data_IF_168894070278
#
_entry.id   IF_168894070278
#
_cell.length_a   1.000
_cell.length_b   1.000
_cell.length_c   1.000
_cell.angle_alpha   90.00
_cell.angle_beta   90.00
_cell.angle_gamma   90.00
#
_symmetry.space_group_name_H-M   'P 1'
#
loop_
_entity.id
_entity.type
_entity.pdbx_description
1 polymer ?
#
# COMPACT_ATOMS: atom_id res chain seq x y z
N UNK A 1 27.83 -17.57 -1.52
CA UNK A 1 26.53 -17.06 -1.30
C UNK A 1 25.58 -17.15 -2.89
N UNK A 2 24.99 -17.73 -3.02
CA UNK A 2 23.90 -18.42 -4.31
C UNK A 2 23.16 -16.93 -4.53
N UNK A 3 23.52 -16.03 -5.79
CA UNK A 3 23.00 -15.14 -6.02
C UNK A 3 21.53 -14.75 -6.20
N UNK A 4 21.12 -16.32 -6.32
CA UNK A 4 19.27 -16.60 -6.29
C UNK A 4 18.51 -16.02 -5.09
N UNK A 5 19.34 -16.67 -3.80
CA UNK A 5 18.89 -16.08 -3.01
C UNK A 5 18.32 -15.42 -2.21
N UNK A 6 17.12 -14.61 -1.84
CA UNK A 6 17.08 -13.22 -1.74
C UNK A 6 16.19 -13.38 -0.04
N UNK A 7 15.91 -12.19 0.62
CA UNK A 7 16.17 -12.09 2.09
C UNK A 7 14.49 -12.05 2.05
N UNK A 8 13.50 -12.22 2.82
CA UNK A 8 12.01 -12.25 3.08
C UNK A 8 12.24 -11.85 4.38
N UNK A 9 11.76 -10.60 4.43
CA UNK A 9 11.21 -10.09 5.74
C UNK A 9 9.81 -9.17 6.40
N UNK A 10 9.15 -10.33 7.00
CA UNK A 10 7.80 -9.92 8.27
C UNK A 10 8.53 -9.57 9.07
N UNK A 11 7.60 -8.50 9.61
CA UNK A 11 7.98 -7.38 10.94
C UNK A 11 6.20 -6.95 11.76
N UNK A 12 6.59 -7.03 12.70
CA UNK A 12 5.43 -6.53 13.53
C UNK A 12 5.89 -5.69 14.64
N UNK A 13 5.27 -5.22 15.46
CA UNK A 13 5.95 -4.76 16.71
C UNK A 13 6.63 -5.24 17.59
N UNK A 14 5.98 -6.91 17.55
CA UNK A 14 6.50 -7.73 18.68
C UNK A 14 7.73 -8.45 18.13
N UNK A 15 7.89 -8.79 16.93
CA UNK A 15 9.11 -10.10 16.43
C UNK A 15 9.07 -9.28 14.63
N UNK A 16 10.27 -9.85 14.48
CA UNK A 16 10.94 -9.68 12.99
C UNK A 16 11.24 -10.81 12.67
N UNK A 17 11.00 -11.40 11.38
CA UNK A 17 10.95 -12.78 10.70
C UNK A 17 11.66 -12.74 9.59
N UNK A 18 12.69 -13.80 9.08
CA UNK A 18 13.34 -13.60 7.73
C UNK A 18 13.70 -14.96 7.52
N UNK A 19 13.39 -14.99 6.31
CA UNK A 19 13.24 -16.15 5.31
C UNK A 19 14.17 -15.95 4.55
N UNK A 20 14.96 -16.58 4.12
CA UNK A 20 15.55 -16.77 2.68
C UNK A 20 14.99 -18.23 1.37
N UNK A 21 14.48 -17.42 0.42
CA UNK A 21 13.95 -17.88 -0.36
C UNK A 21 14.12 -17.68 -1.83
N UNK A 22 14.43 -18.70 -3.08
CA UNK A 22 14.51 -18.13 -4.18
C UNK A 22 13.68 -17.90 -5.27
N UNK A 23 12.12 -17.45 -4.37
CA UNK A 23 10.61 -17.06 -4.89
C UNK A 23 10.40 -15.84 -3.87
N UNK A 24 9.48 -14.96 -5.01
CA UNK A 24 8.63 -14.51 -3.85
C UNK A 24 7.41 -14.71 -3.71
N UNK A 25 6.69 -16.05 -4.53
CA UNK A 25 5.46 -16.24 -4.61
C UNK A 25 4.91 -16.37 -3.52
N UNK A 26 3.95 -16.59 -3.45
CA UNK A 26 2.47 -17.20 -2.57
C UNK A 26 2.80 -18.87 -1.82
N UNK A 27 3.46 -19.44 -2.50
CA UNK A 27 4.02 -20.67 -2.15
C UNK A 27 5.01 -20.31 -0.90
N UNK A 28 6.06 -19.47 -0.63
CA UNK A 28 7.09 -19.09 0.00
C UNK A 28 6.23 -18.40 1.36
N UNK A 29 5.63 -17.17 0.98
CA UNK A 29 4.48 -16.86 2.39
C UNK A 29 3.77 -18.36 2.76
N UNK A 30 3.36 -19.03 2.21
CA UNK A 30 2.34 -20.40 2.53
C UNK A 30 2.87 -20.94 3.49
N UNK A 31 4.43 -21.73 3.16
CA UNK A 31 5.49 -22.52 3.68
C UNK A 31 6.14 -21.83 4.91
N UNK A 32 6.31 -20.69 5.21
CA UNK A 32 6.13 -19.58 6.56
C UNK A 32 5.55 -19.49 7.26
N UNK A 33 4.11 -19.30 6.49
CA UNK A 33 2.84 -19.07 6.81
C UNK A 33 1.58 -19.39 6.80
N UNK A 34 1.65 -20.83 7.59
CA UNK A 34 0.35 -22.06 6.92
C UNK A 34 -0.76 -21.33 7.17
N UNK A 35 -1.41 -20.21 8.07
CA UNK A 35 -2.76 -19.75 8.20
C UNK A 35 -2.46 -18.03 8.15
N UNK A 36 -1.86 -17.85 7.09
CA UNK A 36 -1.39 -16.72 6.77
C UNK A 36 -1.17 -15.70 7.91
N UNK A 37 -1.69 -14.65 7.79
CA UNK A 37 -1.90 -13.53 8.82
C UNK A 37 -3.57 -13.17 9.43
N UNK A 38 -4.18 -14.21 9.74
CA UNK A 38 -5.63 -13.80 9.81
C UNK A 38 -6.21 -13.03 10.55
N UNK A 39 -5.28 -12.51 11.68
CA UNK A 39 -5.70 -11.59 12.96
C UNK A 39 -4.88 -10.26 12.81
N UNK A 40 -4.56 -9.90 11.55
CA UNK A 40 -3.53 -8.70 11.33
C UNK A 40 -4.01 -8.15 9.91
N UNK A 41 -3.33 -6.63 10.15
CA UNK A 41 -3.66 -5.91 8.56
C UNK A 41 -2.00 -6.54 8.30
N UNK A 42 -2.33 -6.50 6.92
CA UNK A 42 -0.85 -7.45 6.03
C UNK A 42 -0.51 -5.87 5.31
N UNK A 43 0.46 -5.12 5.92
CA UNK A 43 1.04 -3.72 4.92
C UNK A 43 2.25 -4.29 3.93
N UNK A 44 1.91 -4.05 2.73
CA UNK A 44 2.52 -4.60 1.88
C UNK A 44 2.82 -3.70 0.68
N UNK A 45 4.01 -3.72 0.07
CA UNK A 45 4.37 -3.34 -1.66
C UNK A 45 3.09 -3.63 -2.50
N UNK A 46 2.29 -3.69 -3.05
CA UNK A 46 1.32 -3.75 -4.29
C UNK A 46 1.91 -4.92 -4.88
N UNK A 47 2.60 -5.96 -4.64
CA UNK A 47 2.57 -7.03 -5.29
C UNK A 47 1.16 -7.97 -5.16
N UNK A 48 1.02 -9.10 -6.24
CA UNK A 48 -0.55 -9.73 -6.25
C UNK A 48 0.11 -10.97 -4.86
N UNK A 49 0.89 -11.59 -4.57
CA UNK A 49 1.35 -12.93 -3.90
C UNK A 49 0.61 -12.01 -2.28
N UNK A 50 1.11 -11.35 -2.31
CA UNK A 50 0.72 -10.56 -1.15
C UNK A 50 -0.75 -10.12 -0.88
N UNK A 51 -1.76 -9.83 -1.96
CA UNK A 51 -2.78 -10.06 -1.73
C UNK A 51 -4.23 -11.19 -1.70
N UNK A 52 -3.42 -12.32 -2.15
CA UNK A 52 -3.66 -13.95 -2.10
C UNK A 52 -3.30 -14.44 -0.56
N UNK A 53 -2.54 -13.34 0.19
CA UNK A 53 -2.98 -14.12 1.62
C UNK A 53 -4.05 -13.83 2.45
N UNK A 54 -3.65 -14.61 3.67
CA UNK A 54 -5.20 -14.71 4.39
C UNK A 54 -4.98 -13.52 5.49
N UNK A 55 -5.49 -12.64 5.42
CA UNK A 55 -5.17 -11.70 6.70
C UNK A 55 -6.68 -11.23 6.75
N UNK A 56 -6.99 -10.24 7.89
CA UNK A 56 -8.13 -9.34 8.18
C UNK A 56 -8.43 -8.44 6.90
N UNK A 57 -7.20 -7.67 6.28
CA UNK A 57 -7.54 -7.22 5.42
C UNK A 57 -5.75 -6.82 5.02
N UNK A 58 -5.70 -5.62 3.64
CA UNK A 58 -4.46 -5.60 3.11
C UNK A 58 -4.29 -4.24 3.14
N UNK A 59 -3.14 -3.58 3.63
CA UNK A 59 -2.83 -2.01 3.34
C UNK A 59 -2.03 -1.90 2.34
N UNK A 60 -2.15 -0.91 1.23
CA UNK A 60 -0.77 -1.02 0.44
C UNK A 60 0.46 -0.11 1.37
N UNK A 61 1.66 -0.31 1.33
CA UNK A 61 2.69 0.49 1.91
C UNK A 61 2.97 1.62 1.30
N UNK A 62 2.71 2.45 2.34
CA UNK A 62 2.69 4.50 1.45
C UNK A 62 4.20 4.67 1.35
N UNK A 63 5.19 4.16 1.83
CA UNK A 63 6.51 4.67 1.95
C UNK A 63 6.95 3.94 0.43
N UNK A 64 6.93 2.74 -0.18
CA UNK A 64 6.22 2.24 -1.39
C UNK A 64 6.19 2.98 -2.39
N UNK A 65 4.65 3.84 -1.90
CA UNK A 65 4.34 4.22 -3.23
C UNK A 65 4.96 5.85 -3.55
N UNK A 66 5.25 6.31 -1.93
CA UNK A 66 5.85 7.73 -1.76
C UNK A 66 6.84 7.59 -2.72
N UNK A 67 8.15 6.53 -2.95
CA UNK A 67 9.39 6.48 -3.32
C UNK A 67 8.90 6.02 -5.26
N UNK A 68 7.46 5.35 -5.42
CA UNK A 68 7.44 5.42 -6.57
C UNK A 68 7.12 6.92 -7.23
N UNK A 69 6.33 7.54 -6.63
CA UNK A 69 6.00 8.62 -6.90
C UNK A 69 6.76 9.77 -7.07
N UNK A 70 7.90 9.88 -6.06
CA UNK A 70 9.21 10.30 -6.41
C UNK A 70 9.90 10.62 -7.65
N UNK A 71 10.07 9.13 -7.73
CA UNK A 71 10.61 9.15 -9.48
C UNK A 71 9.99 8.86 -10.39
N UNK A 72 8.64 9.53 -10.33
CA UNK A 72 7.78 9.53 -11.44
C UNK A 72 7.55 11.35 -11.11
N UNK A 73 7.82 12.09 -10.33
CA UNK A 73 8.12 13.30 -10.19
C UNK A 73 9.52 13.91 -10.67
N UNK A 74 10.16 13.27 -10.45
CA UNK A 74 11.60 13.62 -10.91
C UNK A 74 12.16 13.27 -12.55
N UNK A 75 11.36 11.85 -12.90
CA UNK A 75 11.82 11.28 -14.15
C UNK A 75 11.06 11.96 -15.26
N UNK A 76 9.94 11.99 -15.19
CA UNK A 76 8.63 12.90 -15.65
C UNK A 76 8.19 14.23 -15.66
N UNK A 77 8.46 15.05 -14.69
CA UNK A 77 7.99 15.80 -14.06
C UNK A 77 6.56 16.33 -13.74
N UNK A 78 5.90 15.16 -13.56
CA UNK A 78 4.63 14.28 -13.28
C UNK A 78 3.73 15.13 -12.50
N UNK A 79 3.02 16.05 -12.65
CA UNK A 79 2.06 16.92 -11.66
C UNK A 79 1.00 15.88 -11.46
N UNK A 80 0.54 15.10 -12.17
CA UNK A 80 -0.30 13.50 -11.36
C UNK A 80 0.56 13.00 -10.06
N UNK A 81 1.99 12.31 -10.37
CA UNK A 81 2.46 12.19 -9.45
C UNK A 81 2.44 12.53 -8.24
N UNK A 82 2.55 14.54 -8.27
CA UNK A 82 2.94 15.30 -7.74
C UNK A 82 1.84 15.23 -6.38
N UNK A 83 0.53 15.67 -7.51
CA UNK A 83 -0.90 15.15 -6.85
C UNK A 83 -1.00 14.36 -5.86
N UNK A 84 -0.87 13.46 -6.42
CA UNK A 84 -0.96 12.01 -5.51
C UNK A 84 -0.37 11.95 -3.91
N UNK A 85 1.17 12.29 -4.44
CA UNK A 85 1.75 12.48 -2.93
C UNK A 85 0.84 13.75 -1.98
N UNK A 86 0.49 14.61 -2.39
CA UNK A 86 0.04 15.28 -1.56
C UNK A 86 -1.05 14.65 -0.71
N UNK A 87 -2.11 14.35 -1.45
CA UNK A 87 -3.15 13.00 -0.53
C UNK A 87 -2.39 12.17 0.31
N UNK A 88 -1.80 11.40 -0.26
CA UNK A 88 -0.52 10.61 0.64
C UNK A 88 -0.05 11.21 1.91
N UNK A 89 0.16 12.71 1.81
CA UNK A 89 0.97 13.16 3.14
C UNK A 89 -0.43 13.73 3.71
N UNK A 90 -1.13 13.99 3.18
CA UNK A 90 -2.45 14.75 4.11
C UNK A 90 -3.42 13.44 4.76
N UNK A 91 -3.47 11.97 4.23
CA UNK A 91 -3.55 10.81 4.90
C UNK A 91 -2.72 10.55 5.84
N UNK A 92 -1.32 10.76 5.84
CA UNK A 92 -0.59 10.42 6.54
C UNK A 92 -0.55 11.66 8.15
N UNK A 93 -0.92 13.03 7.90
CA UNK A 93 -1.29 13.97 8.93
C UNK A 93 -2.16 13.37 9.80
N UNK A 94 -3.31 12.85 8.82
CA UNK A 94 -4.78 12.70 9.47
C UNK A 94 -4.48 11.46 10.30
N UNK A 95 -3.51 10.62 9.99
CA UNK A 95 -3.44 9.53 11.02
C UNK A 95 -2.48 10.05 12.22
N UNK A 96 -1.52 11.04 12.30
CA UNK A 96 -0.93 11.72 13.41
C UNK A 96 -1.90 12.20 14.57
N UNK A 97 -2.98 12.99 13.83
CA UNK A 97 -3.86 13.18 14.66
C UNK A 97 -5.23 12.31 15.54
N UNK A 98 -5.56 11.27 14.97
CA UNK A 98 -6.20 10.61 15.28
C UNK A 98 -5.92 9.63 16.50
N UNK A 99 -7.23 9.98 17.16
CA UNK A 99 -7.35 8.49 18.30
C UNK A 99 -7.58 7.34 18.43
N UNK A 100 -6.99 6.48 19.15
CA UNK A 100 -7.58 5.17 18.88
C UNK A 100 -9.47 5.29 18.66
N UNK A 101 -10.12 6.21 19.54
CA UNK A 101 -11.40 6.54 19.15
C UNK A 101 -12.06 6.27 17.65
N UNK A 102 -11.17 7.20 17.31
CA UNK A 102 -11.76 7.97 16.01
C UNK A 102 -11.79 6.70 14.86
N UNK A 103 -11.01 5.62 15.28
CA UNK A 103 -11.18 4.49 14.12
C UNK A 103 -12.39 3.89 14.49
N UNK A 104 -13.44 4.10 15.41
CA UNK A 104 -14.57 3.19 15.05
C UNK A 104 -15.72 4.32 14.69
N UNK A 105 -15.37 5.73 14.07
CA UNK A 105 -16.67 6.07 13.65
C UNK A 105 -16.16 6.72 12.05
N UNK A 106 -16.94 6.95 11.17
CA UNK A 106 -16.83 7.20 9.90
C UNK A 106 -16.33 8.10 10.02
N UNK A 107 -14.97 9.17 9.31
CA UNK A 107 -14.25 10.48 9.84
C UNK A 107 -14.40 11.17 8.43
N UNK A 108 -15.32 12.36 8.24
CA UNK A 108 -15.62 13.25 6.97
C UNK A 108 -14.01 13.31 6.38
N UNK A 109 -12.63 13.83 6.99
CA UNK A 109 -11.67 13.72 6.72
C UNK A 109 -11.35 12.48 5.41
N UNK A 110 -11.54 11.21 5.88
CA UNK A 110 -10.87 10.75 5.00
C UNK A 110 -11.97 9.87 4.00
N UNK A 111 -13.72 10.15 3.84
CA UNK A 111 -13.49 10.31 3.25
C UNK A 111 -13.58 11.29 2.07
N UNK A 112 -13.41 12.73 2.32
CA UNK A 112 -12.88 13.70 1.52
C UNK A 112 -11.18 12.95 0.75
N UNK A 113 -10.91 12.54 1.15
CA UNK A 113 -9.14 11.69 0.89
C UNK A 113 -9.59 10.88 -0.48
N UNK A 114 -10.46 9.90 0.20
CA UNK A 114 -11.05 9.07 -0.69
C UNK A 114 -11.83 9.27 -2.03
N UNK A 115 -12.33 10.64 -1.92
CA UNK A 115 -13.39 11.68 -3.24
C UNK A 115 -11.86 11.69 -3.87
N UNK A 116 -11.28 12.88 -3.40
CA UNK A 116 -9.91 13.21 -3.88
C UNK A 116 -9.15 12.44 -4.69
N UNK A 117 -8.96 11.43 -4.46
CA UNK A 117 -7.80 10.06 -5.14
C UNK A 117 -8.74 9.62 -5.98
N UNK A 118 -10.10 9.57 -5.95
CA UNK A 118 -11.17 8.80 -7.08
C UNK A 118 -11.17 9.56 -7.94
N UNK A 119 -11.17 11.44 -7.87
CA UNK A 119 -11.14 12.03 -8.80
C UNK A 119 -9.96 12.08 -9.95
N UNK A 120 -8.84 12.04 -9.41
CA UNK A 120 -7.28 12.10 -9.32
C UNK A 120 -7.55 10.91 -10.26
N UNK A 121 -7.70 9.42 -9.86
CA UNK A 121 -7.20 8.27 -10.71
C UNK A 121 -8.23 8.25 -11.99
N UNK A 122 -9.42 9.56 -12.03
CA UNK A 122 -9.94 9.30 -13.40
C UNK A 122 -9.26 10.70 -14.56
N UNK A 123 -8.20 11.34 -13.74
CA UNK A 123 -7.21 12.55 -14.80
C UNK A 123 -6.64 11.62 -15.55
N UNK A 124 -6.63 11.82 -17.17
CA UNK A 124 -5.32 11.27 -18.14
C UNK A 124 -4.47 11.93 -17.75
N UNK A 125 -3.90 10.71 -18.20
CA UNK A 125 -1.80 11.05 -17.83
C UNK A 125 -1.48 10.54 -19.32
N UNK A 126 -0.19 11.27 -19.77
CA UNK A 126 0.09 11.58 -21.32
C UNK A 126 0.35 10.05 -21.54
N UNK A 127 0.28 9.46 -22.62
CA UNK A 127 0.06 8.23 -23.25
C UNK A 127 2.06 8.01 -22.91
N UNK A 128 2.98 8.79 -23.43
CA UNK A 128 4.13 8.70 -22.92
C UNK A 128 4.84 8.37 -21.86
N UNK A 129 4.48 8.86 -20.26
CA UNK A 129 4.33 8.20 -18.97
C UNK A 129 4.29 7.20 -19.26
N UNK A 130 4.24 6.19 -19.50
CA UNK A 130 3.89 4.59 -19.47
C UNK A 130 3.54 3.86 -18.37
N UNK A 131 4.82 4.24 -17.47
CA UNK A 131 4.84 3.87 -15.89
C UNK A 131 3.89 4.33 -14.82
N UNK A 132 3.58 6.23 -15.29
CA UNK A 132 3.11 6.21 -14.48
C UNK A 132 1.17 5.85 -14.89
N UNK A 133 1.02 5.50 -16.34
CA UNK A 133 0.11 5.20 -16.36
C UNK A 133 -0.43 3.38 -16.08
N UNK A 134 0.68 2.81 -16.04
CA UNK A 134 0.73 1.37 -15.36
C UNK A 134 0.69 1.20 -14.07
N UNK A 135 1.25 2.62 -13.85
CA UNK A 135 0.97 2.54 -11.70
C UNK A 135 -0.51 3.18 -11.69
N UNK A 136 -0.95 3.93 -12.32
CA UNK A 136 -2.37 4.61 -12.13
C UNK A 136 -3.55 3.54 -12.24
N UNK A 137 -3.57 2.40 -13.20
CA UNK A 137 -4.26 1.20 -13.35
C UNK A 137 -3.87 0.45 -12.46
N UNK A 138 -2.86 0.55 -11.42
CA UNK A 138 -2.45 -0.87 -10.63
C UNK A 138 -3.40 0.30 -9.30
N UNK A 139 -3.16 1.25 -8.94
CA UNK A 139 -3.69 2.09 -7.45
C UNK A 139 -5.32 1.81 -8.10
N UNK A 140 -5.95 1.91 -9.02
CA UNK A 140 -7.57 1.86 -9.34
C UNK A 140 -8.12 0.53 -9.08
N UNK A 141 -7.08 -0.18 -9.14
CA UNK A 141 -7.44 -2.24 -8.49
C UNK A 141 -7.69 -1.72 -7.36
N UNK A 142 -6.62 -1.62 -6.69
CA UNK A 142 -6.42 -1.70 -5.55
C UNK A 142 -6.46 -0.37 -4.66
N UNK A 143 -7.27 0.86 -4.93
CA UNK A 143 -7.63 2.14 -4.50
C UNK A 143 -7.87 1.77 -2.95
N UNK A 144 -9.09 0.80 -2.68
CA UNK A 144 -9.29 0.26 -1.39
C UNK A 144 -8.93 -0.28 -0.27
N UNK A 145 -7.38 -0.46 -0.73
CA UNK A 145 -6.55 -1.15 0.41
C UNK A 145 -5.56 0.59 0.70
N UNK A 146 -6.20 1.70 0.37
CA UNK A 146 -4.75 2.44 0.45
C UNK A 146 -4.98 3.02 1.82
N UNK A 147 -6.10 3.42 2.13
CA UNK A 147 -6.18 4.21 3.85
C UNK A 147 -7.02 2.89 4.71
N UNK A 148 -6.90 1.86 4.86
CA UNK A 148 -7.47 1.03 5.73
C UNK A 148 -6.95 1.18 6.96
N UNK A 149 -5.40 1.70 7.62
CA UNK A 149 -4.81 2.02 8.65
C UNK A 149 -5.69 3.36 9.44
N UNK A 150 -6.40 3.96 8.35
CA UNK A 150 -7.24 5.22 8.48
C UNK A 150 -9.24 4.71 9.40
N UNK A 151 -9.04 3.56 8.38
CA UNK A 151 -10.16 2.55 9.08
C UNK A 151 -10.03 2.32 10.72
N UNK A 152 -11.04 2.05 11.18
CA UNK A 152 -10.96 1.06 12.63
C UNK A 152 -10.63 -0.44 12.27
N UNK A 153 -10.11 -1.24 12.61
CA UNK A 153 -10.73 -2.31 12.86
C UNK A 153 -12.09 -2.90 13.28
N UNK A 154 -13.06 -2.85 12.30
CA UNK A 154 -14.40 -3.58 12.26
C UNK A 154 -14.18 -4.97 12.94
N UNK A 155 -14.12 -5.34 14.62
CA UNK A 155 -14.30 -6.27 14.91
C UNK A 155 -15.02 -7.20 14.05
#
# INVERSE_FOLDING_TARGET
MDPDIRDRLWQSKLATFIAFSLNRGTATINDNFANGFESAVLVHDCWKSHFETSSITHQICTAHLLRELNYFEEHYQSSWARAFKNILYEAINLKKILSPADYYYPINQRTELEEKLGLLLQTSIPQYMKEVCSFQKRITRYKDYLFILSRGASG
#
